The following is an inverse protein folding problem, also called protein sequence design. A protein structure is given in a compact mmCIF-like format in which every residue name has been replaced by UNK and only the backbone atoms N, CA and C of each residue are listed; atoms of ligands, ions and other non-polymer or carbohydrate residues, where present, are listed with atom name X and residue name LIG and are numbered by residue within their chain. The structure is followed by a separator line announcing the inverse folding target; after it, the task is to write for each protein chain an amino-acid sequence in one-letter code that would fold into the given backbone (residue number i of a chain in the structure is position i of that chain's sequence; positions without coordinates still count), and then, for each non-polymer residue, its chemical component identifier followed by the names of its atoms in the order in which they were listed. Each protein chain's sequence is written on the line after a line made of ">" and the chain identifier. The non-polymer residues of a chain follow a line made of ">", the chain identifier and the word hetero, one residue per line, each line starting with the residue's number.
data_IF_039166338196
#
_entry.id   IF_039166338196
#
_cell.length_a   1.000
_cell.length_b   1.000
_cell.length_c   1.000
_cell.angle_alpha   90.00
_cell.angle_beta   90.00
_cell.angle_gamma   90.00
#
_symmetry.space_group_name_H-M   'P 1'
#
loop_
_entity.id
_entity.type
_entity.pdbx_description
1 polymer ?
#
# COMPACT_ATOMS: atom_id res chain seq x y z
N UNK A 1 1.26 -9.91 14.05
CA UNK A 1 0.88 -8.43 14.67
C UNK A 1 2.04 -7.59 14.95
N UNK A 2 2.29 -7.71 16.09
CA UNK A 2 3.47 -6.44 16.25
C UNK A 2 4.27 -5.67 15.60
N UNK A 3 4.56 -6.47 14.84
CA UNK A 3 5.81 -6.06 13.23
C UNK A 3 4.86 -5.21 12.16
N UNK A 4 3.32 -5.42 12.32
CA UNK A 4 2.87 -4.92 11.52
C UNK A 4 2.40 -3.75 11.86
N UNK A 5 2.18 -3.68 12.95
CA UNK A 5 1.65 -2.49 13.68
C UNK A 5 2.70 -1.36 13.83
N UNK A 6 3.57 -1.55 14.65
CA UNK A 6 4.86 -1.20 14.33
C UNK A 6 5.31 -0.76 13.05
N UNK A 7 5.52 -0.64 11.86
CA UNK A 7 5.42 -0.50 10.76
C UNK A 7 4.76 0.32 9.94
N UNK A 8 3.11 0.16 10.23
CA UNK A 8 2.35 1.04 9.81
C UNK A 8 1.37 2.10 10.86
N UNK A 9 2.08 2.02 12.11
CA UNK A 9 1.98 3.44 13.02
C UNK A 9 3.05 4.23 12.98
N UNK A 10 4.36 4.16 12.05
CA UNK A 10 5.42 5.38 11.38
C UNK A 10 4.77 5.91 10.27
N UNK A 11 4.49 6.93 10.20
CA UNK A 11 4.69 7.88 8.78
C UNK A 11 5.07 7.39 7.82
N UNK A 12 3.84 7.14 6.73
CA UNK A 12 4.40 6.52 5.49
C UNK A 12 5.11 4.77 5.54
N UNK A 13 4.46 4.22 6.51
CA UNK A 13 5.24 3.03 6.62
C UNK A 13 4.79 2.01 5.95
N UNK A 14 5.35 1.43 4.89
CA UNK A 14 4.64 0.52 3.91
C UNK A 14 5.28 -1.11 4.25
N UNK A 15 4.79 -2.22 3.53
CA UNK A 15 5.07 -3.37 3.92
C UNK A 15 5.07 -4.32 2.67
N UNK A 16 6.23 -5.35 2.46
CA UNK A 16 6.33 -6.17 1.30
C UNK A 16 5.91 -7.37 2.54
N UNK A 17 5.05 -8.11 2.18
CA UNK A 17 4.67 -9.65 3.20
C UNK A 17 4.55 -11.26 2.46
N UNK A 18 6.24 -11.12 2.03
CA UNK A 18 6.29 -12.45 1.43
C UNK A 18 6.41 -13.77 2.03
N UNK A 19 5.46 -14.89 1.45
CA UNK A 19 5.24 -16.17 1.97
C UNK A 19 4.06 -16.90 1.30
N UNK A 20 3.68 -17.73 1.91
CA UNK A 20 2.91 -18.76 1.22
C UNK A 20 1.32 -18.46 1.55
N UNK A 21 0.36 -18.49 0.84
CA UNK A 21 -1.12 -18.47 0.71
C UNK A 21 -1.74 -19.22 2.20
N UNK A 22 -2.36 -18.68 2.62
CA UNK A 22 -3.35 -19.15 3.98
C UNK A 22 -2.88 -18.66 5.26
N UNK A 23 -1.44 -18.11 5.30
CA UNK A 23 -0.88 -17.71 6.82
C UNK A 23 -1.65 -16.58 7.92
N UNK A 24 -2.35 -15.50 6.65
CA UNK A 24 -3.49 -14.69 7.35
C UNK A 24 -2.70 -13.30 7.44
N UNK A 25 -1.87 -13.06 6.36
CA UNK A 25 -1.25 -12.11 5.79
C UNK A 25 -2.45 -10.71 5.67
N UNK A 26 -3.26 -10.53 5.16
CA UNK A 26 -4.43 -9.50 4.61
C UNK A 26 -4.79 -9.75 5.87
N UNK A 27 -5.42 -10.33 6.92
CA UNK A 27 -6.23 -10.66 8.16
C UNK A 27 -5.57 -9.52 8.90
N UNK A 28 -3.92 -10.44 9.49
CA UNK A 28 -3.44 -9.02 10.26
C UNK A 28 -3.47 -7.58 9.95
N UNK A 29 -3.37 -7.41 8.91
CA UNK A 29 -2.89 -6.22 8.26
C UNK A 29 -4.24 -5.56 8.71
N UNK A 30 -4.81 -5.96 8.11
CA UNK A 30 -6.84 -5.34 8.17
C UNK A 30 -7.44 -5.06 9.61
N UNK A 31 -6.84 -6.09 10.63
CA UNK A 31 -7.19 -5.97 12.00
C UNK A 31 -6.35 -5.14 12.45
N UNK A 32 -5.23 -4.81 11.82
CA UNK A 32 -4.01 -3.37 12.60
C UNK A 32 -4.37 -2.30 11.86
N UNK A 33 -4.99 -2.07 11.19
CA UNK A 33 -5.60 -1.21 10.31
C UNK A 33 -6.70 -0.64 10.99
N UNK A 34 -7.47 -1.46 11.29
CA UNK A 34 -9.09 -0.97 11.79
C UNK A 34 -8.40 -0.67 13.69
N UNK A 35 -7.57 -1.25 14.37
CA UNK A 35 -7.19 -0.86 16.01
C UNK A 35 -6.97 0.76 15.49
N UNK A 36 -6.49 0.87 14.37
CA UNK A 36 -5.46 2.84 14.60
C UNK A 36 -6.54 3.30 13.68
N UNK A 37 -7.64 2.97 13.48
CA UNK A 37 -8.66 3.53 12.28
C UNK A 37 -8.57 4.16 11.21
N UNK A 38 -7.23 3.09 10.51
CA UNK A 38 -6.55 3.38 9.09
C UNK A 38 -7.89 3.12 8.18
N UNK A 39 -8.12 4.03 7.04
CA UNK A 39 -9.23 3.24 6.04
C UNK A 39 -8.08 2.18 5.06
N UNK A 40 -8.82 0.89 4.98
CA UNK A 40 -7.95 0.37 4.58
C UNK A 40 -8.61 0.24 2.81
N UNK A 41 -7.97 0.23 1.84
CA UNK A 41 -8.75 0.56 0.39
C UNK A 41 -8.01 -1.11 -0.23
N UNK A 42 -8.63 -1.73 -0.93
CA UNK A 42 -8.41 -3.31 -2.24
C UNK A 42 -8.49 -2.92 -3.49
N UNK A 43 -8.25 -2.74 -4.29
CA UNK A 43 -8.82 -2.53 -5.60
C UNK A 43 -9.50 -4.26 -6.05
N UNK A 44 -11.07 -3.92 -6.47
CA UNK A 44 -11.26 -4.99 -7.04
C UNK A 44 -11.18 -5.31 -8.33
N UNK A 45 -11.08 -6.40 -8.41
CA UNK A 45 -10.30 -6.80 -10.13
C UNK A 45 -12.04 -7.43 -10.63
N UNK A 46 -11.84 -7.50 -11.67
CA UNK A 46 -13.00 -7.70 -12.46
C UNK A 46 -12.62 -7.94 -13.99
N UNK A 47 -13.18 -8.47 -14.83
CA UNK A 47 -13.28 -8.48 -16.05
C UNK A 47 -12.76 -7.68 -17.15
N UNK A 48 -11.92 -7.41 -17.44
CA UNK A 48 -11.61 -6.08 -18.07
C UNK A 48 -11.17 -4.54 -17.25
N UNK A 49 -10.63 -4.93 -16.42
CA UNK A 49 -9.99 -4.42 -15.27
C UNK A 49 -8.16 -4.24 -15.54
N UNK A 50 -8.26 -3.23 -15.95
CA UNK A 50 -6.91 -2.80 -16.22
C UNK A 50 -6.12 -1.61 -16.19
N UNK A 51 -5.00 -0.98 -16.22
CA UNK A 51 -4.27 0.19 -15.90
C UNK A 51 -5.06 1.37 -16.09
N UNK A 52 -5.93 1.47 -16.47
CA UNK A 52 -6.61 2.47 -16.29
C UNK A 52 -8.00 2.49 -15.42
N UNK A 53 -8.54 1.69 -14.94
CA UNK A 53 -8.74 1.22 -13.47
C UNK A 53 -8.20 1.48 -12.24
N UNK A 54 -6.90 0.72 -12.50
CA UNK A 54 -6.19 0.92 -11.45
C UNK A 54 -5.71 2.51 -11.29
N UNK A 55 -4.92 3.18 -12.07
CA UNK A 55 -4.59 4.39 -12.27
C UNK A 55 -6.00 5.51 -11.33
N UNK A 56 -7.51 5.19 -11.75
CA UNK A 56 -8.34 5.74 -10.74
C UNK A 56 -8.57 5.14 -9.37
N UNK A 57 -8.05 4.09 -9.20
CA UNK A 57 -8.01 3.47 -7.44
C UNK A 57 -6.50 4.28 -7.07
N UNK A 58 -5.49 4.49 -7.68
CA UNK A 58 -4.74 5.04 -7.52
C UNK A 58 -4.79 6.49 -7.16
N UNK A 59 -5.74 7.34 -8.28
CA UNK A 59 -6.30 8.40 -7.70
C UNK A 59 -7.30 8.65 -6.70
N UNK A 60 -8.14 7.95 -6.23
CA UNK A 60 -8.98 8.23 -4.73
C UNK A 60 -7.84 7.85 -4.00
N UNK A 61 -7.13 6.52 -3.57
CA UNK A 61 -5.69 6.88 -2.17
C UNK A 61 -5.42 7.75 -2.13
N UNK A 62 -5.04 8.32 -3.01
CA UNK A 62 -3.70 9.42 -3.19
C UNK A 62 -4.45 10.72 -2.63
N UNK A 63 -5.84 11.04 -3.13
CA UNK A 63 -6.88 12.15 -2.65
C UNK A 63 -6.56 11.83 -1.27
N UNK A 64 -7.40 10.92 -0.91
CA UNK A 64 -7.37 10.30 0.37
C UNK A 64 -6.93 10.91 1.65
N UNK A 65 -5.61 10.16 0.83
CA UNK A 65 -4.34 10.75 1.91
C UNK A 65 -3.58 11.99 1.45
N UNK A 66 -3.52 12.61 0.47
CA UNK A 66 -3.04 13.62 0.40
C UNK A 66 -3.58 15.28 0.48
N UNK A 67 -5.20 15.39 -0.19
CA UNK A 67 -6.00 16.13 0.49
C UNK A 67 -6.79 15.86 1.59
N UNK A 68 -7.18 14.96 2.20
CA UNK A 68 -8.24 14.90 3.23
C UNK A 68 -7.19 14.73 4.23
N UNK A 69 -6.00 14.45 4.33
CA UNK A 69 -5.17 13.92 4.88
C UNK A 69 -5.15 12.46 6.02
N UNK A 70 -6.41 11.71 5.31
CA UNK A 70 -6.54 10.54 6.03
C UNK A 70 -5.54 9.30 6.23
N UNK A 71 -5.43 8.40 7.32
CA UNK A 71 -4.43 7.56 7.34
C UNK A 71 -4.77 6.19 6.51
N UNK A 72 -4.35 6.15 5.33
CA UNK A 72 -5.09 4.75 4.36
C UNK A 72 -4.20 3.86 3.74
N UNK A 73 -4.86 2.92 3.89
CA UNK A 73 -3.87 1.28 3.81
C UNK A 73 -4.44 0.88 2.58
N UNK A 74 -3.43 0.97 1.57
CA UNK A 74 -3.26 0.21 0.19
C UNK A 74 -3.04 -0.54 0.25
N UNK A 75 -3.96 -2.12 0.54
CA UNK A 75 -3.84 -3.58 0.40
C UNK A 75 -3.47 -3.74 -1.02
N UNK A 76 -2.62 -4.82 -1.63
CA UNK A 76 -2.05 -5.19 -2.80
C UNK A 76 -1.85 -6.73 -2.90
N UNK A 77 -2.19 -7.46 -3.53
CA UNK A 77 -2.24 -9.16 -3.58
C UNK A 77 -2.23 -9.24 -5.03
N UNK A 78 -0.84 -10.36 -5.18
CA UNK A 78 -0.24 -11.09 -6.51
C UNK A 78 -1.43 -11.45 -7.24
N UNK A 79 -2.95 -11.55 -7.32
CA UNK A 79 -4.09 -11.90 -7.90
C UNK A 79 -4.93 -10.83 -8.44
N UNK A 80 -3.94 -9.70 -7.99
CA UNK A 80 -5.05 -8.47 -8.83
C UNK A 80 -3.76 -7.59 -9.57
N UNK A 81 -2.03 -8.21 -9.70
CA UNK A 81 -1.31 -7.68 -10.61
C UNK A 81 -1.24 -8.50 -12.10
N UNK A 82 -2.63 -8.02 -12.69
CA UNK A 82 -2.70 -8.55 -14.45
C UNK A 82 -2.10 -7.66 -15.12
N UNK A 83 -1.60 -6.74 -15.08
CA UNK A 83 -0.22 -6.49 -15.67
C UNK A 83 0.90 -5.20 -15.15
N UNK A 84 2.22 -5.85 -15.79
CA UNK A 84 3.66 -5.73 -14.87
C UNK A 84 3.37 -4.07 -14.45
N UNK A 85 2.69 -3.21 -15.57
CA UNK A 85 3.02 -1.89 -15.43
C UNK A 85 2.44 -1.53 -13.98
N UNK A 86 1.35 -2.03 -13.53
CA UNK A 86 0.97 -2.14 -11.98
C UNK A 86 2.14 -2.06 -11.23
N UNK A 87 2.66 -2.67 -10.79
CA UNK A 87 4.34 -3.02 -10.23
C UNK A 87 4.99 -1.25 -10.13
N UNK A 88 5.41 -1.19 -11.35
CA UNK A 88 5.85 -0.03 -11.70
C UNK A 88 5.48 1.25 -11.62
N UNK A 89 4.24 1.54 -11.42
CA UNK A 89 2.96 2.61 -10.64
C UNK A 89 3.23 2.39 -9.13
N UNK A 90 3.10 1.28 -8.52
CA UNK A 90 3.53 1.78 -7.23
C UNK A 90 4.94 1.30 -6.65
N UNK A 91 6.14 1.35 -7.49
CA UNK A 91 7.26 1.17 -7.41
C UNK A 91 7.90 2.85 -7.58
N UNK A 92 7.04 3.68 -8.14
CA UNK A 92 6.59 5.34 -8.36
C UNK A 92 6.54 5.85 -7.53
N UNK A 93 4.95 5.69 -6.86
CA UNK A 93 4.54 5.99 -5.63
C UNK A 93 5.01 5.54 -4.42
N UNK A 94 5.45 4.95 -3.98
CA UNK A 94 6.65 4.35 -2.91
C UNK A 94 7.48 4.95 -3.18
N UNK A 95 8.33 5.36 -4.34
CA UNK A 95 9.77 6.67 -4.06
C UNK A 95 9.21 7.75 -3.98
N UNK A 96 8.29 8.39 -4.93
CA UNK A 96 8.17 9.38 -4.51
C UNK A 96 6.87 10.20 -4.23
N UNK A 97 5.64 9.42 -3.78
CA UNK A 97 4.88 10.02 -3.58
C UNK A 97 3.36 10.26 -4.71
N UNK A 98 4.35 9.91 -5.65
CA UNK A 98 4.06 10.65 -6.83
C UNK A 98 3.99 9.23 -8.15
N UNK A 99 2.95 9.61 -9.18
CA UNK A 99 2.97 8.56 -10.52
C UNK A 99 3.10 9.20 -11.23
N UNK A 100 4.16 9.33 -12.48
CA UNK A 100 3.93 10.15 -13.61
C UNK A 100 2.89 9.99 -14.65
N UNK A 101 2.63 10.71 -15.11
CA UNK A 101 1.71 11.16 -16.06
C UNK A 101 -0.06 10.46 -15.37
N UNK A 102 -0.36 10.28 -14.03
CA UNK A 102 -1.42 10.27 -13.65
C UNK A 102 -3.03 10.94 -13.51
N UNK A 103 -2.46 12.22 -13.30
CA UNK A 103 -2.69 13.58 -13.86
C UNK A 103 -2.54 13.94 -14.80
N UNK A 104 -3.70 14.35 -15.52
CA UNK A 104 -3.48 15.92 -16.39
C UNK A 104 -3.27 17.13 -15.96
N UNK A 105 -2.71 18.09 -16.61
CA UNK A 105 -2.52 19.41 -16.02
C UNK A 105 -3.94 20.16 -15.96
N UNK A 106 -4.79 19.33 -16.47
CA UNK A 106 -6.26 20.33 -16.08
C UNK A 106 -6.41 19.64 -15.18
N UNK A 107 -6.48 18.31 -14.08
CA UNK A 107 -6.68 17.75 -12.73
C UNK A 107 -6.28 18.31 -12.56
N UNK A 108 -4.56 18.70 -12.03
CA UNK A 108 -4.01 19.31 -10.56
C UNK A 108 -4.15 20.34 -10.68
N UNK A 109 -4.63 21.36 -10.59
CA UNK A 109 -5.38 22.66 -10.74
C UNK A 109 -6.35 22.48 -9.28
N UNK A 110 -7.63 21.73 -9.81
CA UNK A 110 -8.59 22.42 -8.89
C UNK A 110 -8.46 20.74 -7.78
N UNK A 111 -7.65 19.82 -8.07
CA UNK A 111 -6.81 19.15 -6.70
C UNK A 111 -6.30 19.56 -5.95
N UNK A 112 -4.89 20.55 -6.49
CA UNK A 112 -4.38 21.20 -5.30
C UNK A 112 -4.99 22.43 -4.76
N UNK A 113 -6.17 23.02 -4.90
CA UNK A 113 -6.10 24.23 -4.96
C UNK A 113 -6.73 24.68 -3.11
N UNK A 114 -7.66 23.16 -2.97
CA UNK A 114 -7.26 23.22 -1.40
C UNK A 114 -6.00 22.92 -0.38
N UNK A 115 -5.24 22.92 -0.82
CA UNK A 115 -4.09 22.45 -0.37
C UNK A 115 -3.22 24.24 0.02
N UNK A 116 -3.76 25.30 -0.92
CA UNK A 116 -2.80 26.19 -0.70
C UNK A 116 -2.44 27.30 0.70
N UNK A 117 -3.60 27.41 1.43
CA UNK A 117 -3.77 27.56 2.46
C UNK A 117 -2.83 27.03 3.78
N UNK A 118 -3.30 25.67 3.81
CA UNK A 118 -2.52 24.81 4.42
C UNK A 118 -0.44 24.91 4.61
N UNK A 119 -0.24 24.76 3.11
CA UNK A 119 1.30 24.88 2.46
C UNK A 119 1.73 26.09 3.20
N UNK A 120 0.85 27.21 3.14
CA UNK A 120 1.55 28.49 3.52
C UNK A 120 1.65 29.12 5.22
N UNK A 121 0.53 27.95 5.81
CA UNK A 121 0.33 27.80 7.18
C UNK A 121 1.32 26.88 7.84
N UNK A 122 2.23 25.71 6.79
CA UNK A 122 2.98 25.60 7.13
C UNK A 122 4.81 25.94 6.95
N UNK A 123 4.53 26.97 6.03
CA UNK A 123 5.90 28.04 5.89
C UNK A 123 6.27 26.80 4.29
N UNK A 124 5.37 25.80 3.97
CA UNK A 124 6.32 24.92 2.38
C UNK A 124 6.90 25.98 1.52
N UNK A 125 7.77 25.97 1.29
CA UNK A 125 8.35 26.51 -0.20
C UNK A 125 9.05 26.01 -0.98
N UNK A 126 8.01 24.65 -1.73
CA UNK A 126 8.14 24.04 -2.77
C UNK A 126 7.13 24.15 -3.35
N UNK A 127 6.65 23.22 -4.29
CA UNK A 127 5.77 22.99 -5.39
C UNK A 127 4.30 22.67 -4.63
N UNK A 128 3.25 23.42 -5.24
CA UNK A 128 2.04 22.43 -4.43
C UNK A 128 2.36 20.98 -4.90
N UNK A 129 2.18 20.54 -6.13
CA UNK A 129 2.66 18.84 -6.16
C UNK A 129 3.34 18.31 -4.72
N UNK A 130 4.65 19.07 -5.35
CA UNK A 130 5.54 18.57 -3.88
C UNK A 130 5.25 18.70 -2.48
N UNK A 131 4.51 19.67 -2.22
CA UNK A 131 3.35 19.32 -1.03
C UNK A 131 2.30 18.07 -0.66
N UNK A 132 1.43 18.26 -1.99
CA UNK A 132 1.09 17.27 -1.98
C UNK A 132 1.57 15.80 -1.57
N UNK A 133 2.49 15.57 -2.59
CA UNK A 133 3.49 14.19 -2.82
C UNK A 133 3.59 13.37 -1.20
N UNK A 134 4.55 15.09 -0.26
CA UNK A 134 4.93 14.90 0.81
C UNK A 134 3.56 14.35 1.67
N UNK A 135 2.43 14.67 1.51
CA UNK A 135 1.65 14.33 2.28
C UNK A 135 0.43 13.09 2.03
N UNK A 136 0.95 12.59 0.99
CA UNK A 136 0.45 11.26 0.31
C UNK A 136 1.56 10.35 1.13
N UNK A 137 2.86 10.59 0.69
CA UNK A 137 3.75 9.70 1.36
C UNK A 137 3.93 9.85 3.02
N UNK A 138 2.91 10.84 3.65
CA UNK A 138 2.99 10.25 4.60
C UNK A 138 1.70 9.66 5.87
N UNK A 139 0.59 9.71 4.85
CA UNK A 139 -0.25 9.19 5.17
C UNK A 139 -1.29 7.94 4.33
N UNK A 140 -0.28 7.62 3.43
CA UNK A 140 -0.73 6.35 2.67
C UNK A 140 0.55 5.20 2.72
N UNK A 141 -0.40 4.09 3.71
CA UNK A 141 0.55 2.92 4.00
C UNK A 141 -0.14 1.83 2.23
N UNK A 142 1.39 1.60 1.92
CA UNK A 142 1.45 0.74 1.19
C UNK A 142 1.55 -0.87 1.59
N UNK A 143 0.80 -2.41 1.10
CA UNK A 143 1.49 -3.57 1.71
C UNK A 143 0.89 -4.11 0.84
N UNK A 144 1.82 -4.93 0.37
CA UNK A 144 2.20 -5.56 -0.50
C UNK A 144 1.94 -7.22 -0.09
N UNK A 145 1.59 -8.20 -0.63
CA UNK A 145 1.24 -9.44 0.31
C UNK A 145 1.15 -10.51 -1.30
N UNK A 146 2.80 -10.71 -1.68
CA UNK A 146 3.34 -11.32 -2.31
C UNK A 146 3.25 -12.89 -1.99
N UNK A 147 3.53 -13.77 -2.85
CA UNK A 147 3.94 -15.29 -2.45
C UNK A 147 5.30 -15.49 -3.15
N UNK A 148 6.02 -15.76 -2.35
CA UNK A 148 7.55 -16.23 -2.68
C UNK A 148 7.68 -17.52 -3.65
N UNK A 149 6.54 -17.94 -3.86
CA UNK A 149 6.94 -19.55 -4.53
C UNK A 149 6.43 -19.12 -6.23
N UNK A 150 6.02 -18.19 -6.47
CA UNK A 150 5.34 -17.61 -7.73
C UNK A 150 6.94 -17.40 -8.39
N UNK A 151 7.22 -18.16 -9.53
CA UNK A 151 7.84 -17.52 -10.62
C UNK A 151 8.88 -16.30 -10.59
N UNK A 152 7.70 -15.29 -10.73
CA UNK A 152 7.94 -13.65 -11.33
C UNK A 152 8.32 -13.01 -10.16
N UNK A 153 8.23 -13.51 -8.77
CA UNK A 153 8.07 -12.83 -7.67
C UNK A 153 10.02 -12.47 -7.34
N UNK A 154 10.81 -12.95 -7.83
CA UNK A 154 11.93 -12.43 -8.27
C UNK A 154 12.18 -11.03 -8.87
N UNK A 155 11.54 -11.60 -10.10
CA UNK A 155 12.02 -10.36 -11.35
C UNK A 155 11.35 -9.31 -11.39
N UNK A 156 10.09 -9.36 -10.53
CA UNK A 156 9.21 -8.76 -9.67
C UNK A 156 9.94 -7.34 -9.36
N UNK A 157 10.89 -8.09 -7.97
CA UNK A 157 10.82 -7.11 -6.79
C UNK A 157 12.24 -6.80 -7.53
N UNK A 158 13.06 -7.26 -8.50
CA UNK A 158 14.63 -6.38 -8.94
C UNK A 158 13.97 -5.66 -10.09
N UNK A 159 12.58 -5.33 -10.37
CA UNK A 159 12.39 -4.52 -11.54
C UNK A 159 12.32 -3.29 -10.57
N UNK A 160 11.24 -3.51 -9.46
CA UNK A 160 10.71 -2.39 -8.72
C UNK A 160 11.30 -2.16 -7.44
N UNK A 161 13.02 -1.57 -7.63
CA UNK A 161 13.89 -1.30 -6.19
C UNK A 161 13.42 -0.94 -4.90
N UNK A 162 12.29 0.13 -5.25
CA UNK A 162 11.36 0.66 -4.31
C UNK A 162 10.45 -0.31 -3.23
N UNK A 163 10.38 -1.73 -3.53
CA UNK A 163 9.87 -3.01 -2.14
C UNK A 163 10.55 -3.08 -1.73
N UNK A 164 12.08 -2.90 -1.50
CA UNK A 164 13.08 -3.23 -1.05
C UNK A 164 13.70 -2.06 -0.18
N UNK A 165 13.26 -0.69 -0.56
CA UNK A 165 14.06 0.24 -0.35
C UNK A 165 13.66 1.03 0.46
N UNK A 166 11.86 1.13 0.46
CA UNK A 166 10.81 1.94 0.99
C UNK A 166 9.82 0.91 2.01
N UNK A 167 9.61 -0.28 1.42
CA UNK A 167 9.00 -1.06 2.31
C UNK A 167 10.12 -1.97 3.66
N UNK A 168 9.26 -1.71 4.56
CA UNK A 168 9.47 -3.06 5.72
C UNK A 168 9.08 -4.16 5.04
N UNK A 169 10.19 -4.95 4.51
CA UNK A 169 10.20 -7.21 4.46
C UNK A 169 9.79 -7.53 5.21
N UNK A 170 8.80 -8.43 5.03
CA UNK A 170 8.53 -9.76 6.32
C UNK A 170 8.20 -10.78 6.02
N UNK A 171 9.09 -12.13 5.81
CA UNK A 171 8.87 -13.42 5.64
C UNK A 171 8.13 -14.38 6.90
N UNK A 172 7.12 -14.42 5.97
CA UNK A 172 6.08 -15.36 6.47
C UNK A 172 5.84 -16.16 5.63
N UNK A 173 7.19 -17.61 6.39
CA UNK A 173 6.64 -18.81 5.30
C UNK A 173 6.46 -19.72 5.59
N UNK A 174 5.08 -19.41 7.01
CA UNK A 174 4.03 -21.01 7.31
C UNK A 174 4.00 -20.93 9.01
N UNK A 175 3.50 -21.35 9.49
CA UNK A 175 2.76 -21.84 10.96
C UNK A 175 4.03 -22.82 11.44
N UNK A 176 4.56 -22.49 12.36
CA UNK A 176 5.59 -23.22 12.71
C UNK A 176 4.48 -24.88 13.02
N UNK A 177 5.23 -25.97 13.35
CA UNK A 177 4.41 -27.01 13.61
C UNK A 177 3.39 -26.98 14.95
N UNK A 178 4.31 -26.58 16.35
CA UNK A 178 3.83 -26.70 17.66
C UNK A 178 2.32 -25.63 17.57
N UNK A 179 2.50 -24.52 16.82
CA UNK A 179 1.49 -22.99 16.44
C UNK A 179 0.41 -24.22 16.09
N UNK A 180 0.13 -25.05 14.76
CA UNK A 180 -0.82 -26.03 14.27
C UNK A 180 -1.63 -27.02 14.89
N UNK A 181 -0.48 -27.88 15.90
CA UNK A 181 -0.67 -28.82 16.45
C UNK A 181 -1.64 -28.02 17.85
N UNK A 182 -1.28 -26.66 18.40
CA UNK A 182 -2.27 -26.10 18.99
C UNK A 182 -3.58 -25.61 18.40
N UNK A 183 -3.85 -25.07 17.18
CA UNK A 183 -5.19 -25.03 16.90
C UNK A 183 -5.64 -25.87 16.77
N UNK A 184 -5.51 -27.31 16.24
CA UNK A 184 -5.94 -28.51 16.23
C UNK A 184 -6.28 -28.81 17.29
N UNK A 185 -5.62 -28.95 18.72
CA UNK A 185 -6.57 -29.18 19.99
C UNK A 185 -7.40 -28.16 20.11
N UNK A 186 -7.58 -26.71 20.04
CA UNK A 186 -8.50 -25.88 20.42
C UNK A 186 -9.74 -26.06 19.53
N UNK A 187 -9.57 -26.80 18.14
CA UNK A 187 -10.78 -26.79 17.24
C UNK A 187 -11.19 -28.49 17.88
N UNK A 188 -10.29 -29.37 18.13
CA UNK A 188 -11.27 -30.45 18.82
C UNK A 188 -11.80 -30.66 20.37
N UNK A 189 -11.83 -29.33 20.90
CA UNK A 189 -12.82 -28.83 22.09
C UNK A 189 -13.61 -27.86 21.85
N UNK A 190 -14.42 -27.20 20.28
CA UNK A 190 -15.44 -27.16 20.23
C UNK A 190 -16.07 -28.16 19.68
#
# INVERSE_FOLDING_TARGET
>A
MARVDRVLTKPGGSLLMAGSSGVGRRTAVSVVAHMHQMQTFSPKVFRGYGIKQFKNDLKQVMQLAGIEGEQVVLILEDHQFVEPQFLELINSLLSAGEVPGLYSPEELEPLLSPLRDMASEVGFRGTMISFFSTRVMTNLHIVLIMDNSNSNFILNCESNPAFYKQCAVQWMEGWCRDSMLKVGTRLSQL
#
